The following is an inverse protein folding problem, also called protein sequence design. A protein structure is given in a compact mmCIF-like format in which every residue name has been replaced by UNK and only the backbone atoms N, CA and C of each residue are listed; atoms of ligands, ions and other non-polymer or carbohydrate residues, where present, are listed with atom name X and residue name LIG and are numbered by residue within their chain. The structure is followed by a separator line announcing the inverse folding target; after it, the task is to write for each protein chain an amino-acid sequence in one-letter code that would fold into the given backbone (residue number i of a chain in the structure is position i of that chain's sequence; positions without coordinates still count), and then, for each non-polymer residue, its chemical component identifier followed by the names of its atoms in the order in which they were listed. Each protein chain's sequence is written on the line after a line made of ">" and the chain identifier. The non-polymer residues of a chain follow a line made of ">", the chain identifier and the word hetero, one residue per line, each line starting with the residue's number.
data_IF_637906966303
#
_entry.id   IF_637906966303
#
_cell.length_a   1.000
_cell.length_b   1.000
_cell.length_c   1.000
_cell.angle_alpha   90.00
_cell.angle_beta   90.00
_cell.angle_gamma   90.00
#
_symmetry.space_group_name_H-M   'P 1'
#
loop_
_entity.id
_entity.type
_entity.pdbx_description
1 polymer ?
#
# COMPACT_ATOMS: atom_id res chain seq x y z
N UNK A 1 7.66 -4.18 10.83
CA UNK A 1 9.30 -3.72 10.91
C UNK A 1 9.30 -2.57 10.21
N UNK A 2 10.54 -1.67 10.35
CA UNK A 2 11.11 -0.27 10.19
C UNK A 2 12.02 -0.79 8.79
N UNK A 3 11.03 -1.02 7.69
CA UNK A 3 11.85 -0.84 6.29
C UNK A 3 12.57 0.52 6.29
N UNK A 4 14.10 0.48 5.36
CA UNK A 4 14.54 1.39 4.79
C UNK A 4 14.10 2.05 3.92
N UNK A 5 13.95 2.89 3.59
CA UNK A 5 13.42 4.21 2.62
C UNK A 5 11.90 3.49 1.85
N UNK A 6 11.45 3.43 3.21
CA UNK A 6 9.58 2.82 3.00
C UNK A 6 8.77 3.66 1.84
N UNK A 7 8.33 3.68 0.79
CA UNK A 7 7.48 4.67 0.35
C UNK A 7 5.90 5.04 0.83
N UNK A 8 5.70 3.97 1.87
CA UNK A 8 4.60 4.86 2.36
C UNK A 8 5.19 5.16 3.68
N UNK A 9 6.50 5.42 4.26
CA UNK A 9 6.61 6.09 4.82
C UNK A 9 6.24 5.81 6.98
N UNK A 10 6.11 4.22 6.69
CA UNK A 10 5.13 3.70 7.84
C UNK A 10 6.04 3.72 9.26
N UNK A 11 7.34 3.73 8.85
CA UNK A 11 8.35 3.98 10.10
C UNK A 11 8.34 4.92 10.24
N UNK A 12 7.66 5.98 9.83
CA UNK A 12 7.72 7.28 10.10
C UNK A 12 6.98 8.15 11.09
N UNK A 13 5.71 6.98 10.65
CA UNK A 13 4.17 7.14 11.17
C UNK A 13 3.75 7.06 13.04
N UNK A 14 3.78 7.41 13.35
CA UNK A 14 2.34 7.03 14.69
C UNK A 14 1.37 6.16 14.23
N UNK A 15 1.76 5.40 14.91
CA UNK A 15 0.69 3.83 15.23
C UNK A 15 -0.55 4.73 15.29
N UNK A 16 -0.96 4.23 13.97
CA UNK A 16 -2.87 4.73 13.45
C UNK A 16 -3.60 3.53 12.48
N UNK A 17 -4.48 3.55 12.76
CA UNK A 17 -5.71 2.65 12.48
C UNK A 17 -6.78 3.41 11.68
N UNK A 18 -6.81 2.69 10.29
CA UNK A 18 -8.06 3.77 9.76
C UNK A 18 -9.04 2.97 10.76
N UNK A 19 -10.40 4.29 9.99
CA UNK A 19 -11.85 3.77 10.37
C UNK A 19 -12.34 2.97 9.80
N UNK A 20 -12.90 2.10 10.16
CA UNK A 20 -13.99 1.02 9.52
C UNK A 20 -15.29 1.73 8.68
N UNK A 21 -15.87 2.39 9.63
CA UNK A 21 -17.24 3.42 9.19
C UNK A 21 -16.73 3.69 7.85
N UNK A 22 -15.53 4.92 7.53
CA UNK A 22 -14.93 5.59 6.99
C UNK A 22 -14.67 4.55 5.84
N UNK A 23 -13.65 3.47 6.18
CA UNK A 23 -13.42 2.69 4.58
C UNK A 23 -14.73 2.42 3.76
N UNK A 24 -15.94 1.73 5.17
CA UNK A 24 -16.97 1.60 4.56
C UNK A 24 -17.78 2.02 3.65
N UNK A 25 -17.85 3.42 4.05
CA UNK A 25 -18.32 4.25 2.97
C UNK A 25 -17.27 4.86 1.77
N UNK A 26 -16.46 4.61 1.94
CA UNK A 26 -15.63 4.97 1.13
C UNK A 26 -15.33 3.36 -0.33
N UNK A 27 -15.25 2.43 0.35
CA UNK A 27 -16.11 1.18 -0.66
C UNK A 27 -17.11 1.20 -1.05
N UNK A 28 -18.38 1.76 -0.75
CA UNK A 28 -19.21 1.76 -0.89
C UNK A 28 -19.50 2.53 -2.53
N UNK A 29 -18.86 3.93 -1.75
CA UNK A 29 -18.82 4.95 -2.94
C UNK A 29 -17.87 4.33 -4.01
N UNK A 30 -16.98 3.73 -3.66
CA UNK A 30 -15.98 3.44 -4.96
C UNK A 30 -17.05 1.97 -6.35
N UNK A 31 -17.78 1.75 -5.13
CA UNK A 31 -18.11 0.71 -6.18
C UNK A 31 -19.15 1.11 -6.45
N UNK A 32 -20.01 2.17 -6.60
CA UNK A 32 -21.03 2.68 -7.01
C UNK A 32 -20.27 3.52 -8.31
N UNK A 33 -19.34 3.92 -8.44
CA UNK A 33 -19.00 4.96 -9.18
C UNK A 33 -18.55 4.11 -10.08
N UNK A 34 -17.32 3.48 -9.47
CA UNK A 34 -16.63 1.79 -10.33
C UNK A 34 -17.77 1.01 -11.02
N UNK A 35 -18.71 1.04 -10.81
CA UNK A 35 -19.99 -0.55 -10.59
C UNK A 35 -18.91 -1.85 -10.46
N UNK A 36 -18.55 -2.23 -9.36
CA UNK A 36 -17.49 -2.72 -8.93
C UNK A 36 -16.68 -3.39 -9.89
N UNK A 37 -16.14 -2.68 -11.13
CA UNK A 37 -14.89 -3.41 -11.62
C UNK A 37 -13.71 -2.71 -11.49
N UNK A 38 -13.68 -3.58 -10.11
CA UNK A 38 -12.24 -3.45 -9.67
C UNK A 38 -11.44 -5.29 -9.79
N UNK A 39 -10.05 -5.33 -10.04
CA UNK A 39 -9.68 -6.58 -9.87
C UNK A 39 -9.19 -7.17 -9.00
N UNK A 40 -8.92 -5.73 -8.08
CA UNK A 40 -8.14 -6.55 -6.97
C UNK A 40 -8.26 -5.50 -6.36
N UNK A 41 -7.73 -5.89 -4.86
CA UNK A 41 -7.74 -4.66 -3.74
C UNK A 41 -6.18 -5.62 -2.98
N UNK A 42 -5.54 -4.62 -2.50
CA UNK A 42 -4.33 -5.02 -1.53
C UNK A 42 -4.49 -4.60 0.04
N UNK A 43 -4.50 -5.05 0.37
CA UNK A 43 -5.12 -4.71 1.55
C UNK A 43 -3.71 -4.95 2.46
N UNK A 44 -3.11 -3.61 2.49
CA UNK A 44 -1.99 -3.58 3.34
C UNK A 44 -1.95 -2.37 4.54
N UNK A 45 -0.50 -1.65 4.71
CA UNK A 45 -0.53 -0.56 5.51
C UNK A 45 1.21 -0.45 5.88
N UNK A 46 1.64 0.12 6.59
CA UNK A 46 2.74 -0.62 7.29
C UNK A 46 2.72 -2.18 7.69
N UNK A 47 1.71 -2.30 8.59
CA UNK A 47 1.85 -3.91 8.69
C UNK A 47 0.34 -4.37 9.22
N UNK A 48 -0.37 -4.75 8.56
CA UNK A 48 -1.80 -4.58 8.91
C UNK A 48 -2.33 -5.76 9.72
N UNK A 49 -1.30 -6.75 10.13
CA UNK A 49 -1.87 -7.36 10.99
C UNK A 49 -1.61 -6.93 12.46
N UNK A 50 -1.28 -5.68 12.65
CA UNK A 50 -0.91 -4.68 14.09
C UNK A 50 -2.49 -3.73 14.04
N UNK A 51 -3.88 -4.21 13.20
CA UNK A 51 -4.85 -3.79 13.50
C UNK A 51 -5.74 -5.24 14.50
N UNK A 52 -5.74 -4.82 15.45
CA UNK A 52 -6.95 -5.87 15.66
C UNK A 52 -8.29 -6.44 15.08
N UNK A 53 -8.42 -5.71 14.08
CA UNK A 53 -9.90 -5.67 13.66
C UNK A 53 -9.87 -5.45 12.12
N UNK A 54 -8.37 -6.01 11.87
CA UNK A 54 -7.65 -6.58 10.40
C UNK A 54 -9.08 -7.45 9.71
N UNK A 55 -9.55 -7.91 10.41
CA UNK A 55 -10.21 -8.77 9.62
C UNK A 55 -12.00 -8.29 8.89
N UNK A 56 -11.96 -7.30 9.68
CA UNK A 56 -13.90 -6.44 9.66
C UNK A 56 -13.43 -5.61 8.33
N UNK A 57 -12.06 -5.64 7.70
CA UNK A 57 -11.78 -5.14 6.84
C UNK A 57 -12.15 -5.81 5.56
N UNK A 58 -11.74 -6.96 5.24
CA UNK A 58 -12.20 -8.51 4.57
C UNK A 58 -14.01 -8.28 4.40
N UNK A 59 -14.74 -8.67 5.26
CA UNK A 59 -16.08 -8.15 5.24
C UNK A 59 -16.12 -7.27 4.15
N UNK A 60 -16.10 -6.22 4.81
CA UNK A 60 -16.47 -4.87 4.02
C UNK A 60 -16.20 -4.88 2.82
N UNK A 61 -14.53 -4.82 2.35
CA UNK A 61 -14.50 -5.61 0.89
C UNK A 61 -15.03 -5.97 -0.12
N UNK A 62 -15.41 -8.13 0.58
CA UNK A 62 -16.23 -8.67 -0.39
C UNK A 62 -17.44 -8.19 -0.23
N UNK A 63 -17.87 -7.45 1.05
CA UNK A 63 -19.54 -7.06 0.69
C UNK A 63 -19.94 -6.25 -0.70
N UNK A 64 -18.53 -5.29 -0.98
CA UNK A 64 -18.69 -4.51 -2.17
C UNK A 64 -18.10 -4.86 -3.53
N UNK A 65 -17.44 -5.45 -2.95
CA UNK A 65 -16.47 -6.19 -4.35
C UNK A 65 -16.57 -7.66 -4.80
N UNK A 66 -17.15 -8.44 -4.74
CA UNK A 66 -17.40 -10.04 -4.69
C UNK A 66 -17.09 -10.60 -5.60
N UNK A 67 -16.49 -9.80 -6.51
CA UNK A 67 -15.60 -11.12 -7.79
C UNK A 67 -14.37 -10.05 -7.37
N UNK A 68 -13.82 -9.47 -7.01
CA UNK A 68 -12.70 -9.11 -7.28
C UNK A 68 -11.54 -9.82 -6.17
N UNK A 69 -10.26 -9.85 -6.44
CA UNK A 69 -8.92 -10.89 -5.30
C UNK A 69 -9.03 -9.65 -4.43
N UNK A 70 -8.58 -10.66 -3.08
CA UNK A 70 -8.43 -9.27 -2.15
C UNK A 70 -7.15 -10.18 -1.62
N UNK A 71 -6.32 -9.45 -1.82
CA UNK A 71 -4.92 -9.64 -1.13
C UNK A 71 -4.28 -9.30 0.67
N UNK A 72 -4.23 -9.94 1.34
CA UNK A 72 -3.47 -9.06 2.58
C UNK A 72 -2.12 -9.56 2.71
N UNK A 73 -1.58 -8.46 2.26
CA UNK A 73 -0.07 -8.34 1.71
C UNK A 73 0.53 -7.51 3.61
N UNK A 74 1.80 -8.64 3.65
CA UNK A 74 1.63 -8.70 5.29
C UNK A 74 3.54 -8.98 5.28
N UNK A 75 4.13 -8.48 6.58
CA UNK A 75 5.51 -9.47 6.30
C UNK A 75 5.39 -10.39 6.92
N UNK A 76 4.98 -11.45 7.73
CA UNK A 76 4.30 -12.73 7.90
C UNK A 76 4.44 -13.05 9.68
N UNK A 77 5.10 -11.84 9.98
CA UNK A 77 5.56 -11.68 11.68
C UNK A 77 4.41 -12.15 12.36
N UNK A 78 3.17 -11.47 12.39
CA UNK A 78 2.02 -11.43 13.50
C UNK A 78 1.24 -12.89 13.01
N UNK A 79 1.51 -13.90 11.75
CA UNK A 79 0.44 -14.55 11.25
C UNK A 79 0.21 -15.75 12.24
N UNK A 80 1.97 -16.12 12.66
CA UNK A 80 1.57 -17.65 13.56
C UNK A 80 0.57 -17.49 14.95
N UNK A 81 0.56 -16.04 15.44
CA UNK A 81 -0.37 -15.57 16.48
C UNK A 81 -1.70 -15.32 16.12
N UNK A 82 -2.12 -15.59 14.94
CA UNK A 82 -3.36 -14.95 14.62
C UNK A 82 -4.61 -15.90 15.35
N UNK A 83 -5.83 -15.74 16.16
CA UNK A 83 -6.92 -16.12 16.69
C UNK A 83 -7.31 -17.21 15.19
N UNK A 84 -8.26 -17.97 15.66
CA UNK A 84 -9.03 -18.80 15.02
C UNK A 84 -10.07 -17.79 13.73
N UNK A 85 -10.94 -17.05 14.63
CA UNK A 85 -11.66 -16.02 13.82
C UNK A 85 -10.66 -15.65 13.14
N UNK A 86 -9.73 -15.28 12.86
CA UNK A 86 -9.05 -14.50 11.78
C UNK A 86 -8.66 -15.72 10.39
N UNK A 87 -8.25 -16.43 10.53
CA UNK A 87 -8.41 -17.33 9.56
C UNK A 87 -9.71 -18.09 9.27
N UNK A 88 -10.67 -18.25 9.57
CA UNK A 88 -11.96 -18.04 9.47
C UNK A 88 -12.65 -17.22 8.41
N UNK A 89 -12.13 -16.19 8.79
CA UNK A 89 -12.95 -14.36 8.13
C UNK A 89 -11.78 -14.46 6.86
N UNK A 90 -10.76 -15.07 6.87
CA UNK A 90 -9.62 -15.51 5.39
C UNK A 90 -10.45 -16.38 4.64
N UNK A 91 -11.24 -17.61 5.26
CA UNK A 91 -11.78 -18.37 4.41
C UNK A 91 -13.28 -17.76 3.87
N UNK A 92 -13.92 -17.18 4.67
CA UNK A 92 -15.05 -16.74 4.54
C UNK A 92 -15.59 -15.59 3.25
N UNK A 93 -14.51 -14.85 3.26
CA UNK A 93 -13.89 -13.57 2.07
C UNK A 93 -12.85 -13.73 0.99
N UNK A 94 -12.64 -15.16 1.22
CA UNK A 94 -11.42 -15.29 -0.30
C UNK A 94 -10.63 -14.64 -0.14
N UNK A 95 -9.81 -14.42 0.92
CA UNK A 95 -8.32 -14.15 1.09
C UNK A 95 -7.65 -14.15 0.52
N UNK A 96 -6.84 -13.75 -0.82
CA UNK A 96 -5.26 -14.42 -0.06
C UNK A 96 -4.25 -13.57 0.18
N UNK A 97 -3.66 -14.42 1.01
CA UNK A 97 -2.14 -14.51 1.76
C UNK A 97 -1.06 -14.05 1.20
N UNK A 98 -0.63 -12.79 1.31
CA UNK A 98 0.77 -12.38 -0.12
C UNK A 98 1.96 -12.31 1.23
N UNK A 99 2.49 -12.88 1.56
CA UNK A 99 3.65 -12.29 2.37
C UNK A 99 5.12 -12.38 1.60
N UNK A 100 5.55 -11.18 1.70
CA UNK A 100 7.10 -10.98 1.67
C UNK A 100 7.89 -11.32 2.70
N UNK A 101 8.52 -12.39 2.35
CA UNK A 101 10.21 -12.78 3.09
C UNK A 101 10.81 -12.11 3.07
N UNK A 102 11.51 -11.32 4.71
CA UNK A 102 12.32 -10.74 4.97
C UNK A 102 13.24 -11.41 5.52
N UNK A 103 14.87 -11.49 5.57
CA UNK A 103 15.67 -11.93 6.42
C UNK A 103 15.56 -12.03 7.85
N UNK A 104 14.24 -12.12 8.13
CA UNK A 104 13.88 -13.07 9.44
C UNK A 104 13.74 -14.39 9.59
N UNK A 105 13.66 -14.49 10.98
CA UNK A 105 13.14 -16.34 11.45
C UNK A 105 11.64 -16.09 11.63
N UNK A 106 11.25 -16.76 10.71
CA UNK A 106 9.66 -16.89 10.80
C UNK A 106 9.60 -18.13 10.83
N UNK A 107 8.23 -18.96 11.21
CA UNK A 107 8.18 -20.42 10.74
C UNK A 107 7.18 -20.68 9.83
N UNK A 108 7.62 -20.43 8.86
CA UNK A 108 6.74 -20.97 7.22
C UNK A 108 5.95 -22.18 7.25
N UNK A 109 6.66 -23.26 7.90
CA UNK A 109 5.84 -24.29 7.92
C UNK A 109 4.82 -24.57 8.74
N UNK A 110 4.42 -23.70 9.91
CA UNK A 110 3.04 -23.72 10.41
C UNK A 110 2.19 -22.54 9.54
N UNK A 111 2.90 -21.71 9.34
CA UNK A 111 1.91 -20.53 8.80
C UNK A 111 1.25 -21.31 7.34
N UNK A 112 2.55 -21.86 6.68
CA UNK A 112 1.75 -23.28 5.29
C UNK A 112 1.07 -24.08 5.93
N UNK A 113 1.13 -25.16 6.67
CA UNK A 113 0.33 -26.00 7.82
C UNK A 113 -1.38 -25.15 7.86
N UNK A 114 -1.53 -23.93 8.47
CA UNK A 114 -2.31 -23.26 9.09
C UNK A 114 -3.22 -22.85 7.45
N UNK A 115 -2.52 -22.25 6.50
CA UNK A 115 -3.08 -22.08 5.01
C UNK A 115 -3.73 -23.32 4.88
N UNK A 116 -3.46 -24.33 5.00
CA UNK A 116 -3.99 -25.49 4.22
C UNK A 116 -5.19 -26.28 5.16
N UNK A 117 -5.17 -26.00 6.21
CA UNK A 117 -6.57 -26.27 6.97
C UNK A 117 -7.31 -25.51 7.03
N UNK A 118 -7.08 -24.72 6.57
CA UNK A 118 -8.50 -23.42 6.54
C UNK A 118 -8.49 -23.49 4.91
N UNK A 119 -7.76 -24.11 3.83
CA UNK A 119 -7.27 -23.43 2.56
C UNK A 119 -7.87 -22.27 1.84
N UNK A 120 -6.67 -21.21 2.63
CA UNK A 120 -6.60 -20.12 2.60
C UNK A 120 -5.63 -20.25 1.25
N UNK A 121 -5.21 -19.12 0.38
CA UNK A 121 -4.49 -19.16 -0.67
C UNK A 121 -3.08 -18.54 -0.37
N UNK A 122 -1.54 -19.44 -0.05
CA UNK A 122 -0.01 -18.47 0.50
C UNK A 122 0.09 -18.22 -0.66
N UNK A 123 0.51 -17.05 -0.83
CA UNK A 123 1.57 -16.72 -2.27
C UNK A 123 2.62 -15.80 -1.95
N UNK A 124 3.81 -15.92 -2.48
CA UNK A 124 4.82 -15.90 -1.41
C UNK A 124 5.21 -14.41 -2.45
N UNK A 125 5.85 -13.59 -1.97
CA UNK A 125 6.07 -12.31 -3.10
C UNK A 125 7.48 -12.92 -3.40
N UNK A 126 7.67 -12.75 -4.96
CA UNK A 126 9.27 -12.91 -5.81
C UNK A 126 9.24 -15.19 -5.30
N UNK A 127 8.40 -15.34 -5.55
CA UNK A 127 8.04 -17.38 -6.02
C UNK A 127 8.95 -17.45 -4.34
N UNK A 128 8.69 -17.28 -3.33
CA UNK A 128 9.39 -17.37 -1.96
C UNK A 128 10.71 -17.67 -2.01
N UNK A 129 11.37 -16.74 -2.64
CA UNK A 129 12.53 -16.35 -2.92
C UNK A 129 12.74 -15.12 -1.37
N UNK A 130 13.65 -15.98 -0.76
CA UNK A 130 14.21 -14.89 0.29
C UNK A 130 14.77 -13.48 -0.12
N UNK A 131 14.39 -12.76 0.22
CA UNK A 131 14.60 -11.31 0.05
C UNK A 131 14.24 -10.11 -0.43
N UNK A 132 14.12 -9.89 0.36
CA UNK A 132 13.15 -8.41 -0.35
C UNK A 132 14.64 -7.52 -0.43
N UNK A 133 15.06 -6.78 -1.56
CA UNK A 133 15.34 -5.94 -1.72
C UNK A 133 15.16 -4.75 -1.46
N UNK A 134 16.40 -3.86 -1.09
CA UNK A 134 16.02 -2.66 -0.57
C UNK A 134 16.18 -1.74 -1.16
N UNK A 135 14.83 -0.31 -2.14
CA UNK A 135 15.07 0.65 -2.48
C UNK A 135 15.11 1.78 -2.30
N UNK A 136 15.90 2.82 -2.75
CA UNK A 136 16.24 3.54 -2.09
C UNK A 136 15.27 4.72 -2.77
N UNK A 137 14.25 5.31 -2.98
CA UNK A 137 13.41 6.39 -3.28
C UNK A 137 13.69 7.70 -3.14
N UNK A 138 14.27 8.11 -4.09
CA UNK A 138 15.15 9.79 -4.18
C UNK A 138 13.74 10.88 -4.15
N UNK A 139 13.78 11.21 -3.22
CA UNK A 139 12.94 12.61 -3.36
C UNK A 139 13.93 13.99 -3.64
N UNK A 140 13.45 15.31 -4.37
CA UNK A 140 14.06 16.30 -4.95
C UNK A 140 12.93 17.32 -4.08
N UNK A 141 13.38 18.28 -3.46
CA UNK A 141 12.80 18.52 -2.36
C UNK A 141 12.35 19.86 -3.16
N UNK A 142 13.16 20.91 -4.20
CA UNK A 142 12.91 21.90 -4.51
C UNK A 142 11.51 21.81 -6.13
N UNK A 143 11.39 20.63 -6.15
CA UNK A 143 10.64 19.79 -7.15
C UNK A 143 10.95 20.30 -8.89
N UNK A 144 11.73 20.45 -8.84
CA UNK A 144 12.38 20.10 -10.36
C UNK A 144 12.44 19.26 -11.26
N UNK A 145 11.77 18.25 -10.95
CA UNK A 145 11.85 17.65 -12.09
C UNK A 145 10.99 17.25 -13.01
N UNK A 146 10.37 16.68 -14.16
CA UNK A 146 9.71 17.08 -14.89
C UNK A 146 8.52 15.82 -14.70
N UNK A 147 7.61 16.58 -14.26
CA UNK A 147 6.41 15.72 -13.91
C UNK A 147 6.00 14.27 -14.91
N UNK A 148 5.71 14.74 -16.31
CA UNK A 148 5.82 13.81 -17.36
C UNK A 148 6.81 12.73 -17.66
N UNK A 149 8.09 13.40 -17.50
CA UNK A 149 9.48 12.07 -17.14
C UNK A 149 9.35 11.48 -16.03
N UNK A 150 8.68 11.70 -14.96
CA UNK A 150 9.13 11.01 -13.70
C UNK A 150 7.99 10.00 -13.62
N UNK A 151 6.59 10.39 -14.14
CA UNK A 151 5.66 9.48 -14.53
C UNK A 151 5.25 8.70 -15.36
N UNK A 152 5.98 9.32 -16.62
CA UNK A 152 6.09 7.67 -17.35
C UNK A 152 7.15 6.67 -17.27
N UNK A 153 8.12 7.20 -16.38
CA UNK A 153 9.31 6.35 -16.16
C UNK A 153 9.23 5.34 -14.95
N UNK A 154 7.95 6.33 -13.67
CA UNK A 154 7.46 5.65 -12.74
C UNK A 154 7.13 4.35 -12.85
N UNK A 155 7.79 2.94 -11.97
CA UNK A 155 6.84 1.90 -11.59
C UNK A 155 5.99 1.94 -10.70
N UNK A 156 5.68 3.03 -10.17
CA UNK A 156 4.76 2.81 -9.21
C UNK A 156 3.48 4.02 -9.46
N UNK A 157 3.72 4.53 -10.65
CA UNK A 157 2.40 5.07 -11.09
C UNK A 157 1.25 3.90 -11.80
N UNK A 158 -0.22 4.33 -11.52
CA UNK A 158 -0.68 3.52 -11.92
C UNK A 158 -0.63 1.89 -11.01
N UNK A 159 0.29 1.50 -10.74
CA UNK A 159 0.45 0.11 -10.15
C UNK A 159 0.48 0.06 -8.69
N UNK A 160 0.47 1.04 -7.78
CA UNK A 160 0.58 1.68 -6.96
C UNK A 160 -0.88 2.17 -5.93
N UNK A 161 -1.59 2.07 -6.86
CA UNK A 161 -3.12 3.26 -6.43
C UNK A 161 -3.36 3.46 -5.01
N UNK A 162 -3.08 4.48 -4.18
CA UNK A 162 -3.94 4.26 -2.85
C UNK A 162 -5.37 4.84 -2.84
N UNK A 163 -6.31 4.16 -2.10
CA UNK A 163 -7.33 4.74 -1.39
C UNK A 163 -7.02 5.26 0.10
N UNK A 164 -7.09 6.75 0.28
CA UNK A 164 -7.12 7.32 1.46
C UNK A 164 -8.64 8.03 1.63
N UNK A 165 -9.17 8.29 2.74
CA UNK A 165 -10.53 9.11 3.40
C UNK A 165 -10.99 9.57 1.87
N UNK A 166 -11.44 8.61 1.52
CA UNK A 166 -12.47 8.81 0.01
C UNK A 166 -11.66 9.82 -0.91
N UNK A 167 -10.07 9.41 -1.48
CA UNK A 167 -9.23 10.52 -2.50
C UNK A 167 -8.37 8.99 -2.91
N UNK A 168 -8.63 8.79 -4.37
CA UNK A 168 -7.77 7.94 -5.04
C UNK A 168 -6.37 8.66 -5.40
N UNK A 169 -4.93 8.13 -4.99
CA UNK A 169 -3.64 8.72 -5.63
C UNK A 169 -3.04 7.83 -6.38
N UNK A 170 -2.25 8.05 -7.43
CA UNK A 170 -1.97 7.38 -7.99
C UNK A 170 -0.77 6.48 -7.87
N UNK A 171 0.17 6.76 -6.45
CA UNK A 171 1.22 6.52 -5.77
C UNK A 171 1.02 6.41 -4.46
N UNK A 172 1.89 5.59 -4.00
CA UNK A 172 1.75 5.88 -2.38
C UNK A 172 2.19 6.98 -1.59
N UNK A 173 3.75 7.31 -2.59
CA UNK A 173 4.33 8.06 -2.09
C UNK A 173 3.48 9.66 -2.00
N UNK A 174 2.63 9.96 -2.67
CA UNK A 174 2.06 11.17 -2.69
C UNK A 174 0.89 10.86 -1.74
N UNK A 175 0.35 9.75 -1.48
CA UNK A 175 -1.07 9.40 -0.64
C UNK A 175 -0.39 9.71 0.64
N UNK A 176 1.16 9.71 1.02
CA UNK A 176 1.38 10.00 2.26
C UNK A 176 2.65 10.71 2.72
N UNK A 177 2.64 11.30 2.17
CA UNK A 177 4.09 12.59 1.76
C UNK A 177 3.73 13.30 2.92
N UNK A 178 2.67 13.34 3.86
CA UNK A 178 2.21 14.27 5.02
C UNK A 178 3.16 14.00 6.25
N UNK A 179 3.08 12.30 6.03
CA UNK A 179 4.61 12.09 7.48
C UNK A 179 5.51 11.77 7.13
N UNK A 180 6.12 12.27 5.73
CA UNK A 180 8.00 12.70 5.47
C UNK A 180 8.14 13.97 5.73
N UNK A 181 6.76 14.90 5.66
CA UNK A 181 7.48 16.06 5.55
C UNK A 181 6.75 16.75 6.92
N UNK A 182 6.09 16.16 8.04
CA UNK A 182 6.13 16.59 9.45
C UNK A 182 7.27 15.20 10.26
N UNK A 183 7.63 14.15 10.03
CA UNK A 183 9.39 13.53 10.24
C UNK A 183 10.38 14.36 10.24
N UNK A 184 10.63 15.18 8.77
CA UNK A 184 11.94 15.73 8.53
C UNK A 184 11.40 17.28 8.52
N UNK A 185 10.66 17.36 9.33
CA UNK A 185 10.32 19.62 8.82
C UNK A 185 10.36 19.72 7.24
N UNK A 186 9.97 19.32 6.36
CA UNK A 186 9.83 19.14 5.04
C UNK A 186 8.41 19.76 4.59
N UNK A 187 8.55 20.29 3.65
CA UNK A 187 7.25 20.90 2.96
C UNK A 187 7.81 20.70 1.52
N UNK A 188 6.81 19.22 0.87
CA UNK A 188 6.86 19.02 -0.04
C UNK A 188 4.77 18.96 0.01
N UNK A 189 4.35 20.20 -1.14
CA UNK A 189 3.39 20.20 -0.90
C UNK A 189 2.91 19.23 -2.04
N UNK A 190 1.22 19.05 -1.26
CA UNK A 190 0.31 18.46 -2.37
C UNK A 190 -1.06 19.38 -2.35
N UNK A 191 -1.38 19.73 -3.75
CA UNK A 191 -2.37 20.35 -3.92
C UNK A 191 -3.75 19.13 -4.87
N UNK A 192 -5.09 20.43 -5.17
CA UNK A 192 -6.17 19.38 -5.41
C UNK A 192 -6.31 18.32 -6.96
N UNK A 193 -5.03 18.84 -7.28
CA UNK A 193 -4.73 18.02 -8.84
C UNK A 193 -3.36 16.79 -8.61
N UNK A 194 -3.23 16.78 -7.20
CA UNK A 194 -2.56 15.25 -6.75
C UNK A 194 -3.56 14.15 -6.64
N UNK A 195 -4.60 14.23 -6.21
CA UNK A 195 -5.73 13.26 -6.09
C UNK A 195 -6.99 13.25 -6.81
N UNK A 196 -7.96 12.34 -6.93
CA UNK A 196 -9.47 12.13 -7.00
C UNK A 196 -10.33 11.99 -6.23
N UNK A 197 -11.52 12.91 -5.69
CA UNK A 197 -12.29 12.55 -4.77
C UNK A 197 -13.27 12.23 -5.32
N UNK A 198 -13.58 10.82 -4.84
CA UNK A 198 -14.17 9.83 -5.31
C UNK A 198 -15.73 9.80 -4.98
N UNK A 199 -16.43 11.02 -4.29
CA UNK A 199 -17.50 11.26 -3.66
C UNK A 199 -17.70 12.53 -5.23
N UNK A 200 -16.46 13.14 -5.75
CA UNK A 200 -16.71 13.92 -6.77
C UNK A 200 -16.86 13.75 -7.85
N UNK A 201 -15.90 12.13 -8.00
CA UNK A 201 -15.97 11.99 -9.28
C UNK A 201 -17.29 11.71 -10.07
N UNK A 202 -17.51 11.96 -11.05
CA UNK A 202 -18.83 11.74 -12.32
C UNK A 202 -18.89 9.95 -12.63
N UNK A 203 -18.17 9.10 -12.78
CA UNK A 203 -17.57 8.18 -13.29
C UNK A 203 -16.43 7.08 -13.23
N UNK A 204 -16.33 5.94 -12.92
CA UNK A 204 -14.97 5.36 -13.66
C UNK A 204 -14.41 5.76 -14.80
N UNK A 205 -14.89 6.61 -15.53
CA UNK A 205 -14.07 7.30 -16.58
C UNK A 205 -13.12 8.48 -16.28
N UNK A 206 -13.62 9.08 -15.90
CA UNK A 206 -12.70 9.97 -15.01
C UNK A 206 -11.66 9.55 -13.92
N UNK A 207 -12.19 8.77 -13.07
CA UNK A 207 -10.78 8.29 -12.54
C UNK A 207 -9.87 7.65 -13.00
N UNK A 208 -10.62 6.74 -14.43
CA UNK A 208 -9.31 6.05 -15.28
C UNK A 208 -8.29 7.39 -16.02
N UNK A 209 -8.94 8.38 -16.78
CA UNK A 209 -8.54 9.22 -17.24
C UNK A 209 -7.39 10.29 -16.34
N UNK A 210 -7.99 10.42 -15.11
CA UNK A 210 -6.88 11.14 -14.15
C UNK A 210 -5.84 10.03 -13.43
N UNK A 211 -6.01 8.48 -13.29
CA UNK A 211 -5.09 7.84 -12.92
C UNK A 211 -3.83 7.98 -14.57
N UNK A 212 -4.70 7.82 -15.48
CA UNK A 212 -3.27 7.78 -16.58
C UNK A 212 -2.55 9.24 -17.08
N UNK A 213 -2.30 10.19 -16.47
CA UNK A 213 -2.24 11.22 -16.10
C UNK A 213 -0.82 11.51 -15.13
N UNK A 214 0.16 12.66 -15.40
CA UNK A 214 1.50 12.47 -13.96
C UNK A 214 0.12 13.85 -13.43
N UNK A 215 0.73 13.49 -12.14
CA UNK A 215 0.50 14.55 -11.04
C UNK A 215 1.14 15.13 -10.94
N UNK A 216 1.14 16.81 -10.39
CA UNK A 216 1.86 17.76 -9.73
C UNK A 216 2.66 17.16 -9.12
N UNK A 217 2.66 16.23 -8.47
CA UNK A 217 3.68 15.89 -7.32
C UNK A 217 4.57 14.82 -7.77
N UNK A 218 4.72 14.58 -9.25
CA UNK A 218 5.48 14.05 -9.61
C UNK A 218 7.09 14.24 -10.03
N UNK A 219 6.77 15.97 -9.96
CA UNK A 219 8.10 16.92 -10.00
C UNK A 219 8.89 16.71 -8.82
N UNK A 220 8.48 16.02 -7.76
CA UNK A 220 8.85 15.72 -6.76
C UNK A 220 9.92 14.61 -6.19
N UNK A 221 9.91 13.66 -7.49
CA UNK A 221 10.34 11.97 -7.72
C UNK A 221 11.42 12.39 -8.62
N UNK A 222 12.85 12.11 -7.75
CA UNK A 222 13.91 11.99 -8.96
C UNK A 222 14.59 10.68 -9.17
N UNK A 223 13.47 10.19 -10.32
CA UNK A 223 13.73 8.40 -10.85
C UNK A 223 14.85 8.60 -11.06
N UNK A 224 15.80 9.18 -11.83
CA UNK A 224 17.10 9.14 -12.24
C UNK A 224 18.32 8.73 -10.84
N UNK A 225 17.93 8.65 -10.25
CA UNK A 225 18.55 8.71 -8.25
C UNK A 225 17.68 7.27 -7.48
N UNK A 226 17.22 7.02 -8.46
CA UNK A 226 16.25 5.78 -7.83
C UNK A 226 17.41 4.74 -7.76
N UNK A 227 17.43 3.70 -6.94
CA UNK A 227 18.24 2.52 -6.44
C UNK A 227 18.12 1.25 -5.83
N UNK A 228 18.17 0.36 -6.30
CA UNK A 228 18.34 -1.03 -5.30
C UNK A 228 19.43 -1.13 -4.76
N UNK A 229 19.43 -1.35 -3.62
CA UNK A 229 20.94 -1.06 -2.50
C UNK A 229 20.94 -2.31 -1.90
N UNK A 230 20.36 -3.60 -2.54
CA UNK A 230 20.58 -4.73 -2.34
C UNK A 230 19.59 -5.50 -1.23
N UNK A 231 20.87 -5.85 -0.04
CA UNK A 231 19.71 -6.58 0.73
C UNK A 231 18.74 -5.78 1.78
N UNK A 232 17.83 -6.03 2.23
CA UNK A 232 16.70 -5.32 2.90
C UNK A 232 17.42 -4.96 4.24
N UNK A 233 17.17 -3.61 4.75
CA UNK A 233 18.21 -2.94 5.80
C UNK A 233 16.75 -1.95 6.66
N UNK A 234 17.10 -1.91 7.87
CA UNK A 234 16.21 -1.33 8.73
C UNK A 234 16.53 -0.34 8.74
N UNK A 235 15.33 0.65 8.57
CA UNK A 235 15.64 2.28 8.59
C UNK A 235 16.59 2.68 10.08
N UNK A 236 17.05 3.83 9.79
CA UNK A 236 17.70 4.72 10.80
C UNK A 236 16.46 5.92 11.29
N UNK A 237 15.78 5.73 10.10
CA UNK A 237 14.59 7.14 10.22
C UNK A 237 15.68 8.52 10.08
N UNK A 238 16.28 8.74 9.43
CA UNK A 238 17.20 9.31 8.52
C UNK A 238 16.83 9.98 7.36
N UNK A 239 16.72 11.20 7.06
CA UNK A 239 16.48 11.68 6.18
C UNK A 239 17.39 11.72 4.47
N UNK A 240 18.42 11.18 5.01
CA UNK A 240 18.83 10.55 3.86
C UNK A 240 18.69 9.33 3.32
N UNK A 241 17.73 8.73 4.07
CA UNK A 241 17.02 7.73 3.18
C UNK A 241 16.35 7.88 1.79
N UNK A 242 16.22 9.17 1.93
CA UNK A 242 14.93 9.73 1.12
C UNK A 242 15.66 10.92 0.31
N UNK A 243 16.73 11.60 0.46
CA UNK A 243 17.48 12.69 -0.34
C UNK A 243 19.06 12.06 -0.53
N UNK A 244 19.28 13.01 -1.81
CA UNK A 244 20.78 13.13 -2.01
C UNK A 244 21.71 13.04 -0.77
#
# INVERSE_FOLDING_TARGET
>A
MNCFSCSHFSQLSPKHFPSLEQFSKDMQQLNSITKGLIGRFHLMGGEPLLNPNCKDFFAVTRKFFPDSAIWLVTNGILLETQPQEFWESCKENNIEIHPTKYPIKIDWNLIEAQCKTYGIPLIFFNNAKIEKTSLKFVLEPKGNCNPLESFTKCGMANNCIQLKEGKLYPCNIAANIEIFNSAFNQNLPLNTLDSIDIYKAKDYSEILQFLAKPIPFCRFCNLSKWQNIGEWKTSKKEITEYLE
#
